data_IF_236925383128
#
_entry.id   IF_236925383128
#
_cell.length_a   1.000
_cell.length_b   1.000
_cell.length_c   1.000
_cell.angle_alpha   90.00
_cell.angle_beta   90.00
_cell.angle_gamma   90.00
#
_symmetry.space_group_name_H-M   'P 1'
#
loop_
_entity.id
_entity.type
_entity.pdbx_description
1 polymer ?
#
# COMPACT_ATOMS: atom_id res chain seq x y z
N UNK A 1 35.27 33.26 -40.01
CA UNK A 1 34.01 33.65 -40.34
C UNK A 1 33.54 32.68 -39.18
N UNK A 2 32.27 33.55 -38.91
CA UNK A 2 31.56 32.91 -37.50
C UNK A 2 30.59 32.14 -37.96
N UNK A 3 29.79 31.69 -37.43
CA UNK A 3 28.70 30.78 -37.95
C UNK A 3 28.43 30.17 -36.65
N UNK A 4 27.18 30.99 -36.41
CA UNK A 4 26.09 30.59 -35.40
C UNK A 4 25.49 29.43 -35.14
N UNK A 5 25.83 28.62 -34.04
CA UNK A 5 24.86 27.89 -34.07
C UNK A 5 23.72 27.90 -33.59
N UNK A 6 22.93 27.88 -34.62
CA UNK A 6 21.39 28.06 -33.84
C UNK A 6 20.56 27.18 -32.54
N UNK A 7 20.15 28.30 -32.18
CA UNK A 7 19.29 28.01 -31.06
C UNK A 7 18.13 26.68 -30.90
N UNK A 8 18.06 26.18 -32.47
CA UNK A 8 16.99 25.00 -32.19
C UNK A 8 16.99 23.49 -32.06
N UNK A 9 18.08 23.53 -31.50
CA UNK A 9 18.67 21.95 -30.96
C UNK A 9 18.59 21.10 -29.21
N UNK A 10 18.07 21.54 -28.42
CA UNK A 10 17.85 21.15 -27.18
C UNK A 10 16.55 21.18 -26.74
N UNK A 11 15.76 20.82 -26.42
CA UNK A 11 15.61 19.64 -25.66
C UNK A 11 14.30 18.72 -25.56
N UNK A 12 15.07 18.28 -26.79
CA UNK A 12 14.05 16.48 -26.72
C UNK A 12 14.42 15.47 -25.58
N UNK A 13 15.87 15.39 -25.66
CA UNK A 13 16.54 14.15 -24.88
C UNK A 13 16.17 14.10 -23.32
N UNK A 14 15.92 15.11 -22.68
CA UNK A 14 15.65 15.48 -21.57
C UNK A 14 14.06 15.17 -20.78
N UNK A 15 13.15 15.41 -21.79
CA UNK A 15 11.74 15.46 -21.16
C UNK A 15 11.33 13.85 -21.59
N UNK A 16 12.12 12.66 -22.15
CA UNK A 16 11.96 11.66 -22.41
C UNK A 16 12.29 10.67 -20.82
N UNK A 17 13.41 10.92 -20.50
CA UNK A 17 14.19 10.53 -19.27
C UNK A 17 13.23 10.73 -18.19
N UNK A 18 12.89 11.98 -17.79
CA UNK A 18 12.51 12.69 -16.56
C UNK A 18 10.48 11.70 -16.76
N UNK A 19 10.06 11.30 -18.06
CA UNK A 19 8.85 10.74 -17.45
C UNK A 19 9.32 8.94 -17.39
N UNK A 20 10.28 8.67 -17.89
CA UNK A 20 10.52 7.61 -17.79
C UNK A 20 10.83 6.97 -16.54
N UNK A 21 11.32 7.74 -15.88
CA UNK A 21 12.03 7.73 -13.88
C UNK A 21 10.39 8.19 -13.22
N UNK A 22 9.77 9.02 -13.69
CA UNK A 22 8.30 9.11 -12.77
C UNK A 22 7.67 7.91 -12.83
N UNK A 23 7.51 7.29 -14.20
CA UNK A 23 6.90 6.17 -13.97
C UNK A 23 7.56 4.73 -13.50
N UNK A 24 8.64 4.81 -13.24
CA UNK A 24 9.63 3.62 -12.51
C UNK A 24 9.26 4.07 -11.10
N UNK A 25 9.84 5.61 -10.54
CA UNK A 25 9.23 5.86 -9.14
C UNK A 25 7.71 5.41 -8.73
N UNK A 26 6.62 5.64 -9.75
CA UNK A 26 5.98 5.08 -9.85
C UNK A 26 5.64 3.82 -9.47
N UNK A 27 5.95 2.87 -10.12
CA UNK A 27 6.26 1.41 -9.94
C UNK A 27 7.03 1.04 -8.64
N UNK A 28 7.87 1.61 -8.12
CA UNK A 28 8.75 0.94 -7.41
C UNK A 28 7.55 1.53 -6.13
N UNK A 29 7.19 2.74 -5.68
CA UNK A 29 5.99 3.11 -5.01
C UNK A 29 4.40 1.99 -4.45
N UNK A 30 4.41 1.21 -5.72
CA UNK A 30 3.71 -0.07 -5.62
C UNK A 30 3.64 -1.00 -4.86
N UNK A 31 5.06 -1.49 -4.88
CA UNK A 31 5.29 -2.85 -3.73
C UNK A 31 5.02 -2.43 -1.95
N UNK A 32 6.04 -1.51 -1.82
CA UNK A 32 5.62 -0.95 -0.43
C UNK A 32 4.34 -0.45 0.04
N UNK A 33 3.63 -0.62 -0.99
CA UNK A 33 1.87 -0.01 -0.44
C UNK A 33 1.00 -1.14 -0.78
N UNK A 34 1.33 -2.22 -1.35
CA UNK A 34 0.53 -3.63 -1.37
C UNK A 34 0.86 -4.62 0.06
N UNK A 35 2.04 -4.17 0.63
CA UNK A 35 2.21 -4.70 1.92
C UNK A 35 1.52 -4.32 3.39
N UNK A 36 1.66 -2.80 3.40
CA UNK A 36 0.91 -2.10 4.22
C UNK A 36 -0.88 -2.45 3.93
N UNK A 37 -1.46 -2.33 2.88
CA UNK A 37 -2.84 -3.00 2.59
C UNK A 37 -2.86 -4.11 2.96
N UNK A 38 -2.19 -5.44 2.72
CA UNK A 38 -2.73 -6.96 2.67
C UNK A 38 -2.04 -7.50 4.34
N UNK A 39 -1.09 -6.34 4.67
CA UNK A 39 -0.59 -6.43 6.17
C UNK A 39 0.10 -5.88 7.04
N UNK A 40 -1.65 -4.88 7.11
CA UNK A 40 -1.15 -3.63 7.85
C UNK A 40 -1.17 -3.65 9.12
N UNK A 41 -0.43 -2.64 9.95
CA UNK A 41 -0.33 -2.92 11.17
C UNK A 41 -1.30 -2.94 12.33
N UNK A 42 -2.72 -2.28 12.08
CA UNK A 42 -3.50 -2.91 12.73
C UNK A 42 -3.90 -4.32 12.84
N UNK A 43 -4.10 -4.99 11.33
CA UNK A 43 -4.05 -6.50 11.24
C UNK A 43 -3.02 -7.16 12.22
N UNK A 44 -1.32 -6.83 11.45
CA UNK A 44 -0.75 -7.52 12.49
C UNK A 44 -0.95 -7.67 14.32
N UNK A 45 -1.52 -6.14 14.83
CA UNK A 45 -1.95 -6.02 16.10
C UNK A 45 -2.81 -7.24 16.71
N UNK A 46 -4.31 -6.94 15.77
CA UNK A 46 -5.22 -8.00 16.01
C UNK A 46 -4.82 -8.93 16.00
N UNK A 47 -3.95 -9.71 15.24
CA UNK A 47 -3.10 -11.25 14.70
C UNK A 47 -2.67 -11.73 16.26
N UNK A 48 -1.45 -10.57 16.76
CA UNK A 48 -0.77 -10.82 17.79
C UNK A 48 -2.01 -11.06 18.85
N UNK A 49 -2.94 -9.90 19.27
CA UNK A 49 -3.96 -9.86 20.29
C UNK A 49 -5.22 -10.87 20.13
N UNK A 50 -5.48 -11.92 19.30
CA UNK A 50 -5.71 -13.05 19.17
C UNK A 50 -5.31 -13.85 19.87
N UNK A 51 -4.05 -14.06 19.21
CA UNK A 51 -3.06 -15.35 19.59
C UNK A 51 -2.71 -15.10 21.49
N UNK A 52 -2.56 -14.07 21.41
CA UNK A 52 -1.97 -14.35 23.20
C UNK A 52 -3.49 -14.26 23.94
N UNK A 53 -4.29 -13.71 23.71
CA UNK A 53 -5.19 -13.71 24.76
C UNK A 53 -6.34 -15.07 24.79
N UNK A 54 -5.84 -16.43 24.06
CA UNK A 54 -6.69 -17.84 23.87
C UNK A 54 -6.59 -18.59 24.61
N UNK A 55 -7.42 -19.51 24.69
CA UNK A 55 -7.29 -20.79 25.19
C UNK A 55 -7.32 -21.66 24.07
N UNK A 56 -6.77 -22.79 23.90
CA UNK A 56 -6.91 -24.35 22.86
C UNK A 56 -8.44 -24.03 22.27
N UNK A 57 -9.25 -23.75 22.34
CA UNK A 57 -10.35 -23.21 21.49
C UNK A 57 -10.29 -22.25 20.83
N UNK A 58 -9.83 -20.91 21.44
CA UNK A 58 -9.49 -19.78 20.70
C UNK A 58 -8.61 -20.14 19.66
N UNK A 59 -7.55 -20.31 19.99
CA UNK A 59 -6.42 -21.01 19.06
C UNK A 59 -7.02 -21.61 17.41
N UNK A 60 -8.08 -22.54 17.64
CA UNK A 60 -8.29 -23.49 16.28
C UNK A 60 -9.21 -22.21 15.73
N UNK A 61 -10.20 -21.55 16.34
CA UNK A 61 -10.96 -20.78 15.57
C UNK A 61 -9.76 -19.61 14.72
N UNK A 62 -9.02 -18.96 15.61
CA UNK A 62 -7.88 -17.97 14.98
C UNK A 62 -7.28 -18.71 13.54
N UNK A 63 -6.98 -20.13 13.70
CA UNK A 63 -6.38 -20.91 12.60
C UNK A 63 -7.47 -20.61 11.38
N UNK A 64 -8.61 -21.40 12.13
CA UNK A 64 -9.81 -21.87 10.74
C UNK A 64 -10.16 -19.62 10.00
N UNK A 65 -10.06 -19.47 10.78
CA UNK A 65 -10.20 -18.19 10.22
C UNK A 65 -9.11 -17.59 9.07
N UNK A 66 -7.70 -17.35 9.59
CA UNK A 66 -6.28 -17.13 8.96
C UNK A 66 -6.56 -18.16 7.68
N UNK A 67 -6.87 -19.48 7.68
CA UNK A 67 -6.78 -20.27 6.88
C UNK A 67 -7.81 -19.60 5.20
N UNK A 68 -9.31 -19.09 6.06
CA UNK A 68 -9.96 -18.67 5.43
C UNK A 68 -9.34 -17.30 4.72
N UNK A 69 -9.01 -16.50 5.08
CA UNK A 69 -8.30 -15.26 5.18
C UNK A 69 -7.08 -15.65 3.58
N UNK A 70 -6.63 -16.22 3.95
CA UNK A 70 -5.66 -17.20 2.85
C UNK A 70 -6.16 -17.64 1.88
N UNK A 71 -6.97 -18.21 1.64
CA UNK A 71 -7.79 -18.84 0.49
C UNK A 71 -8.60 -17.95 0.12
N UNK A 72 -9.43 -16.72 0.67
CA UNK A 72 -9.93 -15.68 -0.45
C UNK A 72 -9.15 -15.04 -1.18
N UNK A 73 -7.79 -14.46 -0.06
CA UNK A 73 -6.68 -13.63 -0.58
C UNK A 73 -6.16 -14.22 -2.24
N UNK A 74 -6.17 -15.65 -2.05
CA UNK A 74 -5.63 -16.15 -2.93
C UNK A 74 -6.71 -16.33 -4.32
N UNK A 75 -7.63 -16.30 -4.26
CA UNK A 75 -9.22 -15.95 -4.91
C UNK A 75 -8.77 -14.58 -5.29
N UNK A 76 -9.09 -13.38 -4.54
CA UNK A 76 -8.53 -12.14 -5.05
C UNK A 76 -7.30 -12.16 -6.40
N UNK A 77 -6.47 -12.86 -5.69
CA UNK A 77 -4.78 -12.17 -6.55
C UNK A 77 -5.38 -13.33 -7.75
N UNK A 78 -5.87 -14.36 -8.09
CA UNK A 78 -6.17 -15.23 -9.52
C UNK A 78 -7.29 -14.27 -10.01
N UNK A 79 -8.05 -13.71 -9.88
CA UNK A 79 -8.68 -12.82 -10.31
C UNK A 79 -8.34 -11.67 -10.47
N UNK A 80 -6.96 -11.15 -9.84
CA UNK A 80 -7.00 -9.58 -9.85
C UNK A 80 -6.15 -8.86 -11.29
N UNK A 81 -5.86 -9.68 -12.48
CA UNK A 81 -5.51 -9.80 -13.54
C UNK A 81 -6.81 -9.17 -14.34
N UNK A 82 -7.95 -9.79 -14.36
CA UNK A 82 -9.14 -9.27 -14.93
C UNK A 82 -9.72 -8.29 -14.21
N UNK A 83 -9.70 -8.03 -12.98
CA UNK A 83 -10.56 -6.33 -12.25
C UNK A 83 -9.07 -5.58 -12.38
N UNK A 84 -7.82 -5.55 -12.54
CA UNK A 84 -6.87 -4.63 -13.47
C UNK A 84 -7.62 -4.46 -14.26
N UNK A 85 -8.09 -4.96 -15.59
CA UNK A 85 -8.08 -4.91 -16.79
C UNK A 85 -9.32 -4.09 -16.91
N UNK A 86 -10.73 -4.32 -16.26
CA UNK A 86 -12.18 -3.77 -16.02
C UNK A 86 -12.03 -2.43 -15.95
N UNK A 87 -10.86 -2.04 -14.27
CA UNK A 87 -10.95 -0.61 -13.73
C UNK A 87 -10.19 0.40 -14.77
N UNK A 88 -9.45 0.19 -15.52
CA UNK A 88 -8.56 0.98 -16.57
C UNK A 88 -7.61 1.56 -15.76
N UNK A 89 -6.55 2.39 -16.71
CA UNK A 89 -5.46 3.24 -15.79
C UNK A 89 -5.86 4.17 -15.27
N UNK A 90 -6.78 5.16 -15.89
CA UNK A 90 -7.40 6.64 -14.98
C UNK A 90 -7.34 6.07 -13.61
N UNK A 91 -8.61 5.03 -13.14
CA UNK A 91 -9.12 4.71 -12.15
C UNK A 91 -8.17 4.36 -10.96
N UNK A 92 -7.23 3.56 -11.45
CA UNK A 92 -5.47 2.96 -10.62
C UNK A 92 -5.20 4.22 -10.16
N UNK A 93 -5.00 4.94 -10.82
CA UNK A 93 -4.48 5.82 -10.54
C UNK A 93 -4.95 6.69 -9.14
N UNK A 94 -5.98 6.82 -9.72
CA UNK A 94 -7.33 7.80 -7.93
C UNK A 94 -7.14 6.99 -7.29
N UNK A 95 -6.90 5.32 -7.30
CA UNK A 95 -7.22 4.24 -6.15
C UNK A 95 -5.74 4.62 -5.44
N UNK A 96 -4.67 4.69 -6.11
CA UNK A 96 -2.83 4.91 -6.10
C UNK A 96 -2.91 6.14 -4.62
N UNK A 97 -3.39 7.25 -4.97
CA UNK A 97 -3.49 8.37 -4.33
C UNK A 97 -4.52 8.39 -3.28
N UNK A 98 -5.51 8.01 -3.50
CA UNK A 98 -6.64 7.85 -2.41
C UNK A 98 -5.67 6.71 -1.23
N UNK A 99 -5.74 5.30 -1.50
CA UNK A 99 -4.73 4.78 -0.69
C UNK A 99 -3.60 5.10 0.23
N UNK A 100 -2.70 5.87 -0.48
CA UNK A 100 -1.57 6.89 0.37
C UNK A 100 -2.41 7.71 1.39
N UNK A 101 -3.72 8.45 1.08
CA UNK A 101 -4.15 9.28 2.11
C UNK A 101 -4.45 8.61 3.36
N UNK A 102 -5.71 7.80 2.96
CA UNK A 102 -5.96 6.44 3.74
C UNK A 102 -4.61 5.74 4.62
N UNK A 103 -3.77 5.78 4.48
CA UNK A 103 -2.80 5.12 5.34
C UNK A 103 -2.34 6.25 6.01
N UNK A 104 -2.39 7.35 5.34
CA UNK A 104 -2.08 8.87 6.42
C UNK A 104 -2.63 8.24 7.34
N UNK A 105 -4.28 9.14 7.34
CA UNK A 105 -5.05 8.76 7.98
C UNK A 105 -4.80 7.75 9.34
N UNK A 106 -4.87 6.95 8.64
CA UNK A 106 -4.40 5.24 9.53
C UNK A 106 -3.56 5.21 10.64
N UNK A 107 -2.20 5.95 9.98
CA UNK A 107 -1.57 6.14 10.76
C UNK A 107 -1.19 7.07 11.66
N UNK A 108 -1.89 8.12 11.91
CA UNK A 108 -2.44 9.15 12.68
C UNK A 108 -3.43 8.64 13.62
N UNK A 109 -4.44 7.89 12.92
CA UNK A 109 -5.28 7.22 14.28
C UNK A 109 -4.61 6.36 14.97
N UNK A 110 -4.14 5.47 14.33
CA UNK A 110 -3.16 4.24 15.30
C UNK A 110 -2.05 5.21 16.77
N UNK A 111 -1.31 6.30 16.26
CA UNK A 111 -0.42 7.12 16.76
C UNK A 111 -1.64 7.55 18.05
N UNK A 112 -2.52 8.24 18.15
CA UNK A 112 -3.30 8.76 18.67
C UNK A 112 -4.05 7.89 19.63
N UNK A 113 -4.44 6.46 19.35
CA UNK A 113 -4.88 5.47 20.23
C UNK A 113 -3.83 4.91 21.01
N UNK A 114 -2.34 4.75 20.43
CA UNK A 114 -1.34 4.47 20.97
C UNK A 114 -0.89 5.47 22.28
N UNK A 115 -0.84 6.44 21.80
CA UNK A 115 -0.79 7.66 23.26
C UNK A 115 -1.87 7.54 24.44
N UNK A 116 -3.11 7.44 23.93
CA UNK A 116 -4.31 7.38 24.90
C UNK A 116 -4.23 5.87 25.23
N UNK A 117 -3.49 5.05 25.04
CA UNK A 117 -3.52 4.07 25.77
C UNK A 117 -2.68 3.95 26.88
N UNK A 118 -1.27 4.37 26.54
CA UNK A 118 -0.19 5.07 27.03
C UNK A 118 -0.57 5.92 28.40
N UNK A 119 -1.33 7.15 27.98
CA UNK A 119 -1.60 8.21 29.50
C UNK A 119 -2.23 7.67 30.31
N UNK A 120 -3.78 6.47 30.10
CA UNK A 120 -4.67 5.70 30.52
C UNK A 120 -3.80 4.69 31.43
N UNK A 121 -2.58 3.75 30.82
CA UNK A 121 -1.65 3.23 31.58
C UNK A 121 -0.91 3.81 32.70
N UNK A 122 -0.72 4.85 32.92
CA UNK A 122 0.05 5.65 33.76
C UNK A 122 -0.66 6.07 34.95
N UNK A 123 -1.75 6.42 34.87
CA UNK A 123 -2.92 7.24 35.71
C UNK A 123 -4.04 6.72 36.03
#
# INVERSE_FOLDING_TARGET
>A
MLQGKSPADQPESSEIDIKAQKKAALGLAISPLATPILAGPGTIATAMNFAASGGFSQLIITIVSFGLLCILTYFLFVFGERFVKAIGPSALDVVTRMMGLILAVIGMQMLIEGIDQAYKAFL
#
